data_IF_142415963055
#
_entry.id   IF_142415963055
#
_cell.length_a   1.000
_cell.length_b   1.000
_cell.length_c   1.000
_cell.angle_alpha   90.00
_cell.angle_beta   90.00
_cell.angle_gamma   90.00
#
_symmetry.space_group_name_H-M   'P 1'
#
loop_
_entity.id
_entity.type
_entity.pdbx_description
1 polymer ?
#
# COMPACT_ATOMS: atom_id res chain seq x y z
N UNK A 1 -29.54 5.62 -5.99
CA UNK A 1 -28.70 3.93 -5.53
C UNK A 1 -29.13 3.87 -4.70
N UNK A 2 -29.59 2.48 -4.27
CA UNK A 2 -29.64 1.78 -2.86
C UNK A 2 -27.99 2.01 -2.40
N UNK A 3 -28.45 2.01 -0.71
CA UNK A 3 -27.27 2.07 0.03
C UNK A 3 -26.38 1.15 0.26
N UNK A 4 -26.49 0.04 0.30
CA UNK A 4 -25.46 -1.02 -0.26
C UNK A 4 -24.95 -1.09 -0.95
N UNK A 5 -25.35 -0.38 -2.49
CA UNK A 5 -24.50 -0.42 -3.49
C UNK A 5 -23.53 0.57 -3.46
N UNK A 6 -24.07 1.75 -3.14
CA UNK A 6 -23.32 2.89 -2.34
C UNK A 6 -21.93 2.09 -1.55
N UNK A 7 -21.75 1.54 -0.52
CA UNK A 7 -21.32 1.05 0.07
C UNK A 7 -19.97 0.42 -0.21
N UNK A 8 -20.85 -0.55 -1.19
CA UNK A 8 -19.81 -1.40 -1.76
C UNK A 8 -18.77 -0.93 -3.13
N UNK A 9 -19.91 -0.27 -3.54
CA UNK A 9 -18.70 1.02 -4.50
C UNK A 9 -17.78 2.06 -3.71
N UNK A 10 -17.78 2.54 -2.51
CA UNK A 10 -17.04 2.82 -1.80
C UNK A 10 -15.92 2.17 -1.38
N UNK A 11 -16.06 1.13 -0.84
CA UNK A 11 -15.28 -0.20 -0.54
C UNK A 11 -14.08 -0.70 -1.65
N UNK A 12 -14.86 -0.84 -2.79
CA UNK A 12 -14.17 -0.87 -3.87
C UNK A 12 -12.86 0.25 -4.63
N UNK A 13 -13.56 1.30 -4.10
CA UNK A 13 -13.05 3.01 -4.76
C UNK A 13 -11.49 2.86 -3.40
N UNK A 14 -11.91 2.65 -2.58
CA UNK A 14 -10.76 2.19 -1.30
C UNK A 14 -9.83 1.27 -1.78
N UNK A 15 -10.31 0.18 -1.66
CA UNK A 15 -9.49 -0.90 -2.01
C UNK A 15 -8.81 -0.58 -3.28
N UNK A 16 -9.45 0.12 -4.70
CA UNK A 16 -8.49 0.51 -5.78
C UNK A 16 -7.29 1.71 -5.37
N UNK A 17 -7.79 2.35 -4.27
CA UNK A 17 -6.37 3.78 -3.40
C UNK A 17 -5.31 2.86 -3.15
N UNK A 18 -5.53 1.89 -2.00
CA UNK A 18 -4.84 0.87 -1.49
C UNK A 18 -3.75 0.25 -2.58
N UNK A 19 -4.55 -0.46 -3.31
CA UNK A 19 -3.74 -1.16 -4.84
C UNK A 19 -2.69 -0.61 -5.44
N UNK A 20 -3.12 0.76 -5.72
CA UNK A 20 -2.36 2.34 -6.70
C UNK A 20 -1.55 2.38 -5.10
N UNK A 21 -1.28 2.77 -4.46
CA UNK A 21 -0.80 3.18 -3.44
C UNK A 21 0.54 1.67 -3.29
N UNK A 22 0.16 0.50 -3.21
CA UNK A 22 1.27 -0.38 -3.15
C UNK A 22 2.18 -0.72 -4.78
N UNK A 23 1.67 -0.45 -5.90
CA UNK A 23 2.01 -0.33 -6.69
C UNK A 23 3.11 0.88 -6.93
N UNK A 24 3.01 1.96 -6.34
CA UNK A 24 3.67 3.39 -6.53
C UNK A 24 4.76 3.50 -5.21
N UNK A 25 4.89 2.60 -4.00
CA UNK A 25 6.06 1.75 -3.11
C UNK A 25 6.97 1.75 -3.90
N UNK A 26 6.93 1.29 -5.54
CA UNK A 26 7.99 1.25 -5.51
C UNK A 26 9.16 2.02 -5.61
N UNK A 27 8.97 3.56 -5.40
CA UNK A 27 9.91 4.65 -4.59
C UNK A 27 10.39 4.23 -3.32
N UNK A 28 9.41 3.49 -2.30
CA UNK A 28 10.04 3.08 -1.09
C UNK A 28 11.28 2.14 -1.42
N UNK A 29 10.71 1.29 -2.28
CA UNK A 29 11.78 0.01 -2.66
C UNK A 29 12.84 0.27 -3.47
N UNK A 30 12.96 1.24 -4.07
CA UNK A 30 14.18 2.00 -4.82
C UNK A 30 15.36 2.51 -3.97
N UNK A 31 14.64 3.31 -3.29
CA UNK A 31 15.17 4.09 -2.14
C UNK A 31 16.34 3.62 -1.15
N UNK A 32 15.15 2.16 -0.92
CA UNK A 32 16.81 1.22 -0.37
C UNK A 32 17.67 0.65 -1.18
N UNK A 33 17.48 0.87 -1.80
CA UNK A 33 18.80 -0.14 -2.96
C UNK A 33 19.77 1.21 -3.41
N UNK A 34 20.08 2.51 -2.67
CA UNK A 34 20.43 3.91 -3.49
C UNK A 34 22.27 3.42 -3.22
N UNK A 35 22.55 2.62 -2.22
CA UNK A 35 23.71 2.13 -1.58
C UNK A 35 24.57 0.31 -2.82
N UNK A 36 23.24 0.00 -2.88
CA UNK A 36 23.35 -1.53 -3.24
C UNK A 36 23.98 -0.96 -4.54
N UNK A 37 23.18 -0.52 -5.60
CA UNK A 37 23.50 -0.01 -7.44
C UNK A 37 24.09 1.18 -7.45
N UNK A 38 23.86 2.38 -6.60
CA UNK A 38 25.13 3.31 -6.86
C UNK A 38 26.37 3.10 -5.99
N UNK A 39 27.22 3.04 -6.75
CA UNK A 39 28.09 2.59 -5.80
C UNK A 39 29.03 3.93 -6.08
N UNK A 40 29.32 4.82 -6.52
CA UNK A 40 29.79 5.99 -6.73
C UNK A 40 28.51 6.67 -6.74
N UNK A 41 29.34 8.44 -6.46
CA UNK A 41 27.90 9.96 -6.06
C UNK A 41 27.18 9.66 -7.08
N UNK A 42 27.89 9.52 -8.51
CA UNK A 42 26.89 10.11 -9.56
C UNK A 42 25.81 9.11 -9.76
N UNK A 43 25.96 7.66 -9.81
CA UNK A 43 25.52 6.35 -9.54
C UNK A 43 24.57 6.81 -8.44
N UNK A 44 24.59 7.20 -7.27
CA UNK A 44 23.51 7.25 -6.00
C UNK A 44 22.48 8.52 -6.78
N UNK A 45 23.12 9.54 -7.16
CA UNK A 45 22.14 11.23 -7.78
C UNK A 45 21.47 10.09 -8.63
N UNK A 46 21.77 9.52 -9.63
CA UNK A 46 21.24 8.50 -11.03
C UNK A 46 19.64 7.71 -10.27
N UNK A 47 20.34 6.97 -9.16
CA UNK A 47 18.94 6.25 -8.50
C UNK A 47 17.95 7.33 -7.46
N UNK A 48 18.65 8.81 -7.23
CA UNK A 48 17.79 9.11 -6.31
C UNK A 48 16.47 9.85 -7.27
N UNK A 49 17.18 10.98 -8.14
CA UNK A 49 16.56 11.36 -8.96
C UNK A 49 15.50 11.01 -9.73
N UNK A 50 15.41 9.35 -10.40
CA UNK A 50 14.88 8.36 -10.97
C UNK A 50 13.39 8.28 -10.22
N UNK A 51 13.60 8.62 -8.23
CA UNK A 51 12.30 8.06 -7.24
C UNK A 51 12.25 9.35 -7.66
N UNK A 52 13.42 10.16 -7.18
CA UNK A 52 12.73 11.57 -6.25
C UNK A 52 11.78 12.13 -7.33
N UNK A 53 11.58 12.02 -9.09
CA UNK A 53 10.71 12.48 -9.55
C UNK A 53 8.87 12.09 -9.33
N UNK A 54 8.98 10.78 -8.20
CA UNK A 54 7.81 10.12 -8.49
C UNK A 54 7.18 10.10 -7.14
N UNK A 55 8.26 10.73 -5.86
CA UNK A 55 7.51 10.42 -4.67
C UNK A 55 6.30 10.98 -4.15
N UNK A 56 6.03 12.20 -4.49
CA UNK A 56 4.63 13.11 -4.43
C UNK A 56 3.58 11.87 -4.83
N UNK A 57 3.52 11.58 -5.66
CA UNK A 57 2.50 10.47 -6.46
C UNK A 57 2.19 9.13 -4.87
N UNK A 58 3.33 8.68 -4.31
CA UNK A 58 2.89 7.85 -3.45
C UNK A 58 2.53 8.58 -2.27
N UNK A 59 2.91 9.52 -1.59
CA UNK A 59 2.52 10.24 -0.79
C UNK A 59 1.47 10.47 -0.97
N UNK A 60 0.50 11.55 -1.70
CA UNK A 60 -0.09 11.54 -2.25
C UNK A 60 -1.67 11.00 -1.45
N UNK A 61 -1.40 9.70 -2.59
CA UNK A 61 -2.08 8.57 -2.91
C UNK A 61 -2.25 7.73 -1.40
N UNK A 62 -1.00 7.64 -0.23
CA UNK A 62 -0.95 7.13 1.28
C UNK A 62 -2.76 8.29 1.49
N UNK A 63 -1.98 9.96 1.80
CA UNK A 63 -3.43 10.57 1.88
C UNK A 63 -4.31 10.31 1.86
N UNK A 64 -4.60 10.35 0.39
CA UNK A 64 -6.06 10.00 -0.66
C UNK A 64 -6.70 8.81 0.04
N UNK A 65 -5.75 7.84 -0.20
CA UNK A 65 -6.19 6.43 0.92
C UNK A 65 -7.05 6.84 2.09
N UNK A 66 -6.24 7.37 3.30
CA UNK A 66 -6.60 7.80 4.33
C UNK A 66 -7.88 8.39 4.21
N UNK A 67 -8.21 9.78 3.58
CA UNK A 67 -9.42 10.27 2.74
C UNK A 67 -10.41 9.99 2.58
N UNK A 68 -10.10 8.78 1.71
CA UNK A 68 -11.39 8.26 1.52
C UNK A 68 -11.98 7.00 2.28
N UNK A 69 -10.93 6.58 3.16
CA UNK A 69 -11.51 6.15 4.52
C UNK A 69 -12.35 6.84 5.21
N UNK A 70 -11.53 8.32 5.61
CA UNK A 70 -12.20 9.07 6.62
C UNK A 70 -13.58 9.48 6.18
N UNK A 71 -13.87 9.89 4.93
CA UNK A 71 -15.13 10.23 3.95
C UNK A 71 -16.43 8.81 4.16
N UNK A 72 -15.18 7.88 3.72
CA UNK A 72 -16.30 7.04 3.18
C UNK A 72 -16.57 5.82 4.91
N UNK A 73 -15.94 5.66 5.19
CA UNK A 73 -15.63 4.67 6.59
C UNK A 73 -15.03 4.96 7.80
N UNK A 74 -16.22 6.34 8.34
CA UNK A 74 -15.40 7.31 9.86
C UNK A 74 -15.07 6.37 10.99
N UNK A 75 -16.35 5.47 10.78
CA UNK A 75 -16.10 4.50 11.57
C UNK A 75 -14.56 3.95 11.68
N UNK A 76 -14.19 3.25 10.59
CA UNK A 76 -12.57 2.88 10.55
C UNK A 76 -12.18 3.79 10.76
N UNK A 77 -11.40 4.82 10.15
CA UNK A 77 -11.11 5.99 10.47
C UNK A 77 -10.66 6.28 11.82
N UNK A 78 -11.53 6.51 12.56
CA UNK A 78 -11.21 6.81 14.20
C UNK A 78 -10.96 5.67 14.84
N UNK A 79 -11.24 4.41 14.47
CA UNK A 79 -10.78 2.95 15.27
C UNK A 79 -9.16 2.64 14.73
N UNK A 80 -9.14 2.69 13.58
CA UNK A 80 -7.36 2.57 13.45
C UNK A 80 -6.46 3.45 13.21
N UNK A 81 -7.08 4.62 12.17
CA UNK A 81 -6.14 5.98 12.11
C UNK A 81 -5.69 6.48 13.29
N UNK A 82 -7.23 6.81 14.42
CA UNK A 82 -7.56 7.09 15.65
C UNK A 82 -7.17 6.10 16.59
N UNK A 83 -7.19 5.24 16.55
CA UNK A 83 -7.06 4.15 18.10
C UNK A 83 -5.66 3.99 17.60
N UNK A 84 -5.39 2.98 16.51
CA UNK A 84 -3.89 2.64 16.47
C UNK A 84 -2.65 3.52 16.04
N UNK A 85 -2.67 5.19 16.71
CA UNK A 85 -2.15 6.13 16.51
C UNK A 85 -0.58 6.43 15.86
N UNK A 86 0.25 5.53 16.97
CA UNK A 86 1.60 5.40 17.10
C UNK A 86 2.01 5.06 15.76
N UNK A 87 1.13 3.86 15.47
CA UNK A 87 1.74 3.01 14.03
C UNK A 87 1.34 4.08 12.98
N UNK A 88 0.61 4.75 12.58
CA UNK A 88 0.43 5.55 11.66
C UNK A 88 1.19 6.88 11.97
N UNK A 89 1.52 7.42 12.75
CA UNK A 89 2.31 8.50 13.68
C UNK A 89 3.56 8.12 12.63
N UNK A 90 4.35 6.75 12.86
CA UNK A 90 5.62 6.46 12.52
C UNK A 90 5.46 5.97 10.68
N UNK A 91 4.11 5.83 10.45
CA UNK A 91 4.34 5.71 9.12
C UNK A 91 3.95 6.83 8.29
N UNK A 92 3.83 8.26 8.94
CA UNK A 92 3.34 9.15 8.62
C UNK A 92 4.84 10.10 9.06
N UNK A 93 5.12 9.89 9.90
CA UNK A 93 6.65 10.70 10.28
C UNK A 93 7.49 9.94 9.08
N UNK A 94 7.73 9.11 8.57
CA UNK A 94 8.85 8.46 7.39
C UNK A 94 8.32 8.75 6.08
N UNK A 95 7.95 9.02 6.07
CA UNK A 95 7.10 10.01 4.73
C UNK A 95 7.65 11.32 4.72
N UNK A 96 7.17 12.16 5.98
CA UNK A 96 7.80 13.27 6.07
C UNK A 96 9.34 13.34 6.02
N UNK A 97 9.94 12.39 6.70
CA UNK A 97 11.75 12.66 6.05
C UNK A 97 12.09 12.38 5.03
N UNK A 98 11.20 11.03 4.26
CA UNK A 98 11.42 11.06 3.18
C UNK A 98 11.45 12.80 2.11
N UNK A 99 10.65 13.37 2.31
CA UNK A 99 9.94 14.84 1.64
C UNK A 99 10.67 15.50 1.59
N UNK A 100 11.53 15.66 2.94
CA UNK A 100 12.77 16.61 3.49
C UNK A 100 13.53 16.05 2.86
N UNK A 101 14.37 14.71 3.00
CA UNK A 101 15.51 14.29 2.29
C UNK A 101 15.93 14.61 0.70
N UNK A 102 14.76 14.10 -0.25
CA UNK A 102 14.17 14.37 -1.44
C UNK A 102 14.48 16.30 -1.63
N UNK A 103 14.19 16.97 -1.17
CA UNK A 103 14.12 18.38 -1.15
C UNK A 103 15.71 19.27 -0.48
N UNK A 104 16.22 18.64 0.27
CA UNK A 104 17.24 18.98 0.70
C UNK A 104 18.71 18.79 0.53
N UNK A 105 18.48 17.39 -0.04
CA UNK A 105 19.84 16.63 0.44
C UNK A 105 20.76 17.08 -0.63
N UNK A 106 20.75 18.20 -1.54
CA UNK A 106 21.48 19.36 -2.48
C UNK A 106 21.23 20.44 -2.30
N UNK A 107 20.39 20.72 -1.85
CA UNK A 107 20.64 22.49 -1.44
C UNK A 107 21.94 22.85 -0.64
N UNK A 108 22.28 24.52 -1.14
CA UNK A 108 23.37 24.87 -0.82
C UNK A 108 23.22 25.02 0.78
N UNK A 109 24.69 24.64 2.00
CA UNK A 109 24.38 25.02 3.06
C UNK A 109 23.54 23.57 3.89
N UNK A 110 23.42 22.80 3.16
CA UNK A 110 23.34 21.32 3.70
C UNK A 110 24.36 21.12 4.31
N UNK A 111 24.53 21.22 6.09
CA UNK A 111 25.20 20.74 6.85
C UNK A 111 25.58 18.97 7.55
N UNK A 112 24.18 18.76 7.14
CA UNK A 112 24.04 17.15 7.18
C UNK A 112 24.34 16.26 6.03
N UNK A 113 25.12 16.74 5.00
CA UNK A 113 25.99 16.28 3.92
C UNK A 113 24.47 15.24 3.41
N UNK A 114 24.59 14.69 1.77
CA UNK A 114 23.79 13.96 1.22
C UNK A 114 23.91 12.88 1.75
N UNK A 115 24.80 12.12 1.96
CA UNK A 115 24.26 10.81 2.68
C UNK A 115 23.46 10.58 3.52
N UNK A 116 23.80 11.31 4.56
CA UNK A 116 22.35 11.45 6.00
C UNK A 116 21.15 11.69 5.27
N UNK A 117 20.69 12.39 4.36
CA UNK A 117 19.25 12.20 3.92
C UNK A 117 19.39 10.90 2.81
N UNK A 118 20.64 10.38 2.35
CA UNK A 118 20.30 9.17 1.42
C UNK A 118 19.55 8.43 2.48
N UNK A 119 20.16 8.16 3.62
CA UNK A 119 19.98 6.98 4.83
C UNK A 119 18.77 7.69 5.17
N UNK A 120 17.77 8.61 4.85
CA UNK A 120 16.37 8.74 5.48
C UNK A 120 15.69 8.32 4.61
N UNK A 121 16.03 8.36 3.58
CA UNK A 121 15.04 7.53 2.19
C UNK A 121 15.33 6.45 2.37
N UNK A 122 16.46 5.86 3.27
CA UNK A 122 16.32 4.15 2.90
C UNK A 122 15.26 3.73 4.17
N UNK A 123 15.89 4.47 5.13
CA UNK A 123 14.66 4.30 6.53
C UNK A 123 12.88 4.18 6.15
N UNK A 124 12.71 5.07 5.66
CA UNK A 124 11.59 5.73 5.32
C UNK A 124 10.99 4.44 3.84
N UNK A 125 11.87 3.72 3.45
CA UNK A 125 11.70 2.76 2.09
C UNK A 125 11.87 1.48 2.97
N UNK A 126 12.60 1.16 4.10
CA UNK A 126 11.82 -0.06 4.84
C UNK A 126 10.71 0.35 6.23
N UNK A 127 10.43 1.63 6.77
CA UNK A 127 9.45 1.51 7.44
C UNK A 127 8.03 1.63 7.24
N UNK A 128 8.13 2.51 5.68
CA UNK A 128 6.91 2.15 4.87
C UNK A 128 5.95 1.34 4.47
N UNK A 129 6.90 0.14 3.91
CA UNK A 129 6.29 -0.62 3.45
C UNK A 129 6.15 -1.88 4.16
N UNK A 130 6.68 -1.60 5.46
CA UNK A 130 6.98 -2.70 6.24
C UNK A 130 5.43 -2.58 7.47
N UNK A 131 5.24 -1.30 7.95
CA UNK A 131 4.72 -1.15 8.72
C UNK A 131 2.58 -0.29 7.59
N UNK A 132 3.09 -0.35 6.78
CA UNK A 132 1.73 -0.03 5.50
C UNK A 132 1.16 -1.80 5.63
N UNK A 133 2.25 -2.47 4.70
CA UNK A 133 2.12 -3.99 4.81
C UNK A 133 1.37 -4.61 6.16
N UNK A 134 1.95 -4.15 7.36
CA UNK A 134 1.52 -4.98 8.74
C UNK A 134 0.35 -4.05 9.05
N UNK A 135 -0.24 -3.01 8.59
CA UNK A 135 -1.29 -2.25 9.22
C UNK A 135 -2.30 -3.36 8.29
N UNK A 136 -2.51 -3.66 6.91
CA UNK A 136 -3.27 -4.15 5.88
C UNK A 136 -2.99 -5.40 6.12
N UNK A 137 -2.35 -5.90 6.68
CA UNK A 137 -2.58 -7.58 7.60
C UNK A 137 -3.67 -7.36 8.32
N UNK A 138 -3.69 -6.32 9.27
CA UNK A 138 -4.75 -6.29 10.68
C UNK A 138 -6.42 -7.20 9.40
N UNK A 139 -6.35 -6.08 8.49
CA UNK A 139 -7.78 -6.16 7.58
C UNK A 139 -8.13 -7.39 7.83
N UNK A 140 -7.27 -8.58 7.87
CA UNK A 140 -7.66 -10.07 7.85
C UNK A 140 -7.31 -10.93 9.10
N UNK A 141 -5.98 -10.12 10.14
CA UNK A 141 -5.92 -10.94 11.12
C UNK A 141 -6.70 -10.25 12.62
N UNK A 142 -7.22 -9.01 12.58
CA UNK A 142 -7.73 -8.41 13.48
C UNK A 142 -6.73 -7.35 14.10
N UNK A 143 -7.35 -6.57 15.09
CA UNK A 143 -6.80 -5.72 15.64
C UNK A 143 -7.82 -5.49 17.23
N UNK A 144 -6.64 -4.62 18.06
CA UNK A 144 -6.85 -4.88 19.88
C UNK A 144 -7.72 -3.48 19.62
N UNK A 145 -8.99 -3.39 19.45
CA UNK A 145 -10.26 -2.41 19.99
C UNK A 145 -11.62 -2.77 20.33
N UNK A 146 -12.18 -2.16 20.93
CA UNK A 146 -13.80 -1.79 21.28
C UNK A 146 -14.50 -0.83 20.75
N UNK A 147 -15.81 -1.33 20.05
CA UNK A 147 -16.40 0.11 19.87
C UNK A 147 -18.09 -0.40 20.60
N UNK A 148 -18.44 0.56 21.50
CA UNK A 148 -19.28 0.88 22.12
C UNK A 148 -20.25 1.89 21.66
N UNK A 149 -21.05 1.81 20.54
CA UNK A 149 -21.98 2.82 19.68
C UNK A 149 -22.66 3.82 20.90
N UNK A 150 -23.32 2.68 21.98
CA UNK A 150 -24.26 3.76 22.92
C UNK A 150 -23.13 4.56 23.63
N UNK A 151 -21.76 4.66 23.76
CA UNK A 151 -21.12 5.55 24.54
C UNK A 151 -21.15 6.85 24.17
N UNK A 152 -21.77 7.58 23.20
CA UNK A 152 -21.83 8.89 22.49
C UNK A 152 -22.63 9.40 23.32
N UNK A 153 -23.70 8.53 24.04
CA UNK A 153 -24.59 9.73 25.05
C UNK A 153 -23.91 9.92 26.50
N UNK A 154 -22.90 9.48 26.70
CA UNK A 154 -21.92 9.47 27.87
C UNK A 154 -21.63 10.70 28.00
N UNK A 155 -21.56 11.91 28.88
CA UNK A 155 -21.20 13.19 29.47
C UNK A 155 -19.97 12.99 29.16
N UNK A 156 -19.64 12.36 30.08
CA UNK A 156 -18.10 12.68 30.43
C UNK A 156 -16.86 12.04 29.22
N UNK A 157 -17.13 11.05 28.40
CA UNK A 157 -15.91 10.90 27.81
C UNK A 157 -17.32 9.73 26.78
N UNK A 158 -17.74 10.73 25.54
CA UNK A 158 -18.08 10.50 24.73
C UNK A 158 -17.94 9.61 23.48
N UNK A 159 -16.60 8.78 23.90
CA UNK A 159 -15.58 8.50 22.68
C UNK A 159 -16.31 6.55 22.10
N UNK A 160 -16.70 6.31 21.25
CA UNK A 160 -17.47 5.13 20.34
C UNK A 160 -16.48 4.29 20.58
N UNK A 161 -15.13 4.67 19.94
CA UNK A 161 -14.20 3.51 19.63
C UNK A 161 -12.83 3.85 20.55
N UNK A 162 -12.41 2.57 21.18
CA UNK A 162 -10.87 2.83 22.16
C UNK A 162 -10.44 1.67 21.89
N UNK A 163 -9.08 2.01 21.36
CA UNK A 163 -7.97 0.80 21.93
C UNK A 163 -7.96 -0.07 22.62
N UNK A 164 -7.96 -1.71 23.05
CA UNK A 164 -8.09 -2.20 24.04
C UNK A 164 -6.49 -2.23 24.61
N UNK A 165 -5.31 -1.67 24.17
CA UNK A 165 -4.21 -1.29 25.40
C UNK A 165 -3.11 -0.46 24.72
N UNK A 166 -2.68 0.07 25.98
CA UNK A 166 -1.15 1.56 25.54
C UNK A 166 -0.48 1.19 24.35
N UNK A 167 -0.54 0.24 23.35
CA UNK A 167 0.43 -0.27 22.55
C UNK A 167 -0.04 0.98 21.02
N UNK A 168 -1.64 1.29 21.39
CA UNK A 168 -2.36 2.27 20.24
C UNK A 168 -1.66 1.83 18.64
N UNK A 169 -1.91 0.05 18.61
CA UNK A 169 -1.34 -0.05 16.96
C UNK A 169 0.24 -0.74 16.75
N UNK A 170 1.27 -0.60 17.84
CA UNK A 170 2.27 -1.30 17.85
C UNK A 170 2.28 -2.90 17.87
N UNK A 171 0.95 -3.19 18.60
CA UNK A 171 1.11 -4.30 19.15
C UNK A 171 0.57 -5.46 17.77
N UNK A 172 0.05 -4.56 16.41
CA UNK A 172 -0.35 -5.31 15.20
C UNK A 172 1.57 -6.00 15.05
N UNK A 173 2.77 -5.36 14.92
CA UNK A 173 3.75 -5.91 14.65
C UNK A 173 4.18 -6.92 15.56
N UNK A 174 3.89 -7.57 16.64
CA UNK A 174 3.74 -8.23 17.41
C UNK A 174 3.30 -9.79 17.13
N UNK A 175 2.56 -9.44 16.10
CA UNK A 175 1.34 -11.19 15.50
C UNK A 175 2.24 -11.31 14.30
N UNK A 176 2.58 -12.94 14.31
CA UNK A 176 3.55 -13.17 12.87
C UNK A 176 3.50 -13.01 11.36
N UNK A 177 2.00 -13.11 11.70
CA UNK A 177 1.27 -12.84 10.18
C UNK A 177 1.58 -11.51 9.73
N UNK A 178 1.01 -10.63 10.56
CA UNK A 178 1.27 -9.26 9.88
C UNK A 178 2.94 -8.70 9.73
N UNK A 179 3.42 -9.26 10.40
CA UNK A 179 4.98 -9.21 10.06
C UNK A 179 5.73 -9.93 8.49
N UNK A 180 5.14 -11.03 8.48
CA UNK A 180 5.37 -11.65 7.50
C UNK A 180 4.45 -11.02 5.98
N UNK A 181 3.38 -10.11 6.01
CA UNK A 181 3.02 -9.60 5.15
C UNK A 181 3.55 -8.01 4.95
N UNK A 182 3.68 -7.21 6.04
CA UNK A 182 5.05 -6.31 5.95
C UNK A 182 6.06 -6.45 5.17
N UNK A 183 7.18 -7.74 5.91
CA UNK A 183 7.98 -8.20 4.73
C UNK A 183 8.05 -8.46 3.14
N UNK A 184 6.70 -9.40 3.10
CA UNK A 184 6.36 -9.77 1.51
C UNK A 184 6.32 -8.24 0.90
N UNK A 185 5.64 -6.85 1.59
CA UNK A 185 4.85 -5.57 0.86
C UNK A 185 6.29 -5.04 0.88
N UNK A 186 7.08 -4.81 1.41
CA UNK A 186 8.68 -4.60 1.78
C UNK A 186 9.49 -5.36 0.18
N UNK A 187 9.85 -6.49 0.39
CA UNK A 187 10.32 -7.10 -0.82
C UNK A 187 9.51 -6.74 -2.19
N UNK A 188 8.46 -6.89 -2.25
CA UNK A 188 7.67 -6.66 -3.73
C UNK A 188 7.72 -5.05 -3.73
N UNK A 189 7.64 -3.74 -2.70
CA UNK A 189 8.21 -2.54 -3.06
C UNK A 189 9.24 -2.60 -3.89
N UNK A 190 10.72 -3.36 -3.43
CA UNK A 190 11.65 -3.42 -3.58
C UNK A 190 11.36 -4.42 -5.35
N UNK A 191 10.83 -5.41 -5.37
CA UNK A 191 11.01 -5.90 -6.85
C UNK A 191 10.13 -4.77 -7.87
N UNK A 192 9.49 -3.80 -7.35
CA UNK A 192 8.76 -3.02 -8.68
C UNK A 192 9.92 -1.71 -8.40
N UNK A 193 10.10 -1.31 -7.72
CA UNK A 193 11.51 -0.57 -7.47
C UNK A 193 13.08 -0.45 -8.56
N UNK A 194 13.06 -2.05 -8.75
CA UNK A 194 13.99 -2.45 -9.32
C UNK A 194 13.64 -2.74 -10.71
N UNK A 195 12.17 -3.40 -11.08
CA UNK A 195 11.67 -2.88 -12.84
C UNK A 195 11.56 -1.27 -13.02
N UNK A 196 11.66 -0.91 -12.36
CA UNK A 196 11.22 0.80 -12.32
C UNK A 196 12.58 1.56 -12.82
N UNK A 197 13.71 1.56 -12.38
CA UNK A 197 15.40 1.87 -12.30
C UNK A 197 15.52 0.67 -13.70
N UNK A 198 15.26 0.02 -14.12
CA UNK A 198 15.26 -0.81 -15.20
C UNK A 198 14.87 -0.19 -16.29
N UNK A 199 13.86 0.30 -16.01
CA UNK A 199 12.58 1.26 -16.92
C UNK A 199 13.75 2.31 -17.29
N UNK A 200 13.88 3.56 -16.72
CA UNK A 200 14.18 4.61 -16.03
C UNK A 200 15.33 4.82 -16.50
N UNK A 201 16.19 4.02 -15.94
CA UNK A 201 17.63 4.93 -15.90
C UNK A 201 18.58 4.28 -17.29
N UNK A 202 19.18 5.18 -18.40
CA UNK A 202 19.77 4.49 -18.98
C UNK A 202 21.64 4.93 -18.73
N UNK A 203 21.98 3.34 -17.74
CA UNK A 203 23.14 3.45 -17.03
C UNK A 203 23.47 2.18 -16.71
N UNK A 204 23.95 1.19 -18.10
CA UNK A 204 24.71 0.21 -17.88
C UNK A 204 24.86 -0.90 -16.61
N UNK A 205 25.98 -0.01 -15.72
CA UNK A 205 26.21 -1.04 -14.42
C UNK A 205 24.82 -1.10 -13.44
N UNK A 206 24.51 0.11 -13.53
CA UNK A 206 23.22 0.39 -12.54
C UNK A 206 22.25 -0.71 -13.17
N UNK A 207 21.75 -0.64 -14.37
CA UNK A 207 21.04 -1.72 -14.98
C UNK A 207 21.86 -3.16 -14.39
N UNK A 208 22.93 -3.34 -14.44
CA UNK A 208 23.35 -4.77 -14.68
C UNK A 208 22.95 -5.04 -12.96
N UNK A 209 23.29 -4.30 -11.91
CA UNK A 209 22.84 -4.60 -10.50
C UNK A 209 21.64 -4.39 -9.91
N UNK A 210 21.08 -3.86 -10.58
CA UNK A 210 19.49 -4.22 -10.84
C UNK A 210 18.73 -5.30 -11.04
N UNK A 211 19.36 -5.95 -12.61
CA UNK A 211 18.77 -7.06 -12.85
C UNK A 211 19.27 -8.27 -11.68
N UNK A 212 20.19 -7.82 -10.95
CA UNK A 212 20.76 -9.20 -10.22
C UNK A 212 20.19 -9.32 -8.52
N UNK A 213 20.34 -7.83 -8.47
CA UNK A 213 19.11 -7.67 -7.27
C UNK A 213 18.05 -8.30 -7.23
N UNK A 214 16.95 -7.56 -8.66
CA UNK A 214 15.72 -8.14 -8.94
C UNK A 214 15.34 -9.78 -9.29
N UNK A 215 16.02 -10.76 -9.20
CA UNK A 215 16.29 -12.37 -9.01
C UNK A 215 16.12 -12.49 -7.37
N UNK A 216 16.80 -11.95 -6.43
CA UNK A 216 16.69 -11.86 -5.03
C UNK A 216 15.80 -11.47 -4.48
N UNK A 217 15.43 -10.16 -4.74
CA UNK A 217 14.07 -9.89 -4.25
C UNK A 217 12.71 -10.75 -4.47
N UNK A 218 12.42 -10.95 -5.87
CA UNK A 218 11.74 -11.61 -6.41
C UNK A 218 11.11 -12.85 -5.77
N UNK A 219 12.53 -13.95 -4.94
CA UNK A 219 12.17 -15.37 -4.51
C UNK A 219 11.62 -14.59 -3.02
N UNK A 220 12.62 -13.62 -2.41
CA UNK A 220 12.23 -13.56 -0.97
C UNK A 220 10.93 -12.74 -0.96
N UNK A 221 10.35 -12.36 -1.61
CA UNK A 221 9.07 -11.74 -2.20
C UNK A 221 7.88 -13.27 -2.04
N UNK A 222 8.33 -13.77 -3.08
CA UNK A 222 7.61 -14.72 -3.32
C UNK A 222 6.98 -15.94 -1.92
N UNK A 223 8.47 -16.00 -1.22
CA UNK A 223 8.27 -16.95 -0.33
C UNK A 223 7.61 -16.41 0.72
N UNK A 224 7.97 -15.25 1.30
CA UNK A 224 6.63 -14.17 2.30
C UNK A 224 5.63 -14.06 1.90
N UNK A 225 5.01 -14.10 1.01
CA UNK A 225 3.83 -13.61 0.11
C UNK A 225 3.39 -15.25 -0.22
N UNK A 226 3.59 -15.93 -0.39
CA UNK A 226 2.40 -17.12 -1.10
C UNK A 226 2.75 -17.65 0.39
N UNK A 227 3.59 -17.93 1.98
CA UNK A 227 3.24 -18.02 3.19
C UNK A 227 1.73 -17.40 3.80
N UNK A 228 1.80 -16.06 3.34
CA UNK A 228 0.83 -15.48 4.01
C UNK A 228 -0.14 -16.00 3.08
N UNK A 229 -0.25 -15.90 1.98
CA UNK A 229 -1.14 -16.22 1.07
C UNK A 229 -1.97 -17.70 1.61
N UNK A 230 -1.15 -19.14 1.81
CA UNK A 230 -1.96 -20.15 2.21
C UNK A 230 -2.29 -19.89 3.84
N UNK A 231 -1.45 -19.18 4.80
CA UNK A 231 -2.30 -18.64 5.95
C UNK A 231 -3.69 -18.20 5.61
N UNK A 232 -3.51 -17.40 4.76
CA UNK A 232 -4.87 -16.43 4.68
C UNK A 232 -6.53 -17.63 4.10
N UNK A 233 -5.71 -18.33 2.99
CA UNK A 233 -7.04 -19.30 2.56
C UNK A 233 -7.03 -20.28 3.24
N UNK A 234 -6.12 -20.84 4.94
CA UNK A 234 -6.63 -21.90 5.79
C UNK A 234 -6.67 -21.60 6.70
N UNK A 235 -7.04 -20.23 7.18
CA UNK A 235 -7.56 -19.32 8.64
C UNK A 235 -9.26 -19.66 8.78
N UNK A 236 -9.56 -19.15 9.93
CA UNK A 236 -10.75 -19.01 9.60
C UNK A 236 -10.51 -17.36 9.61
N UNK A 237 -12.08 -16.84 9.23
CA UNK A 237 -12.37 -15.51 9.15
C UNK A 237 -13.61 -14.90 9.57
N UNK A 238 -13.82 -13.77 9.80
CA UNK A 238 -14.86 -12.96 10.67
C UNK A 238 -15.59 -12.77 9.28
N UNK A 239 -17.32 -13.97 9.49
CA UNK A 239 -18.23 -13.41 8.67
C UNK A 239 -19.43 -12.73 9.47
N UNK A 240 -20.29 -11.96 9.00
CA UNK A 240 -21.16 -11.47 9.40
C UNK A 240 -22.63 -11.97 8.46
N UNK A 241 -23.79 -12.02 9.56
CA UNK A 241 -25.29 -12.30 9.48
C UNK A 241 -25.93 -10.53 9.14
N UNK A 242 -26.32 -10.58 7.65
CA UNK A 242 -26.71 -9.30 6.90
C UNK A 242 -27.90 -8.55 7.71
N UNK A 243 -28.57 -9.81 8.10
CA UNK A 243 -29.82 -9.92 8.73
C UNK A 243 -29.80 -8.91 10.39
N UNK A 244 -29.17 -10.11 10.87
CA UNK A 244 -28.73 -9.78 12.60
C UNK A 244 -27.28 -9.16 12.73
N UNK A 245 -26.42 -8.53 12.10
CA UNK A 245 -25.55 -7.99 12.01
C UNK A 245 -24.44 -8.76 12.91
N UNK A 246 -24.86 -9.71 13.29
CA UNK A 246 -24.15 -10.82 14.17
C UNK A 246 -23.12 -11.52 13.66
N UNK A 247 -21.63 -11.27 14.64
CA UNK A 247 -20.31 -11.53 13.91
C UNK A 247 -20.43 -13.21 14.84
N UNK A 248 -19.46 -13.66 13.63
CA UNK A 248 -19.34 -15.04 13.79
C UNK A 248 -18.07 -15.06 13.03
N UNK A 249 -17.22 -17.00 13.34
CA UNK A 249 -16.23 -17.16 12.73
C UNK A 249 -16.35 -18.37 11.68
N UNK A 250 -15.86 -17.89 10.71
CA UNK A 250 -16.37 -19.25 9.72
C UNK A 250 -15.07 -19.94 8.97
N UNK A 251 -15.04 -20.89 9.28
CA UNK A 251 -13.88 -21.86 8.66
C UNK A 251 -13.49 -21.38 7.06
N UNK A 252 -12.15 -21.50 6.68
CA UNK A 252 -11.61 -20.89 5.24
C UNK A 252 -12.43 -20.35 4.43
N UNK A 253 -13.29 -18.89 5.30
CA UNK A 253 -13.81 -17.77 4.98
C UNK A 253 -13.23 -17.32 3.70
N UNK A 254 -11.53 -16.85 4.44
CA UNK A 254 -11.54 -16.09 2.34
C UNK A 254 -11.09 -17.20 1.36
N UNK A 255 -11.25 -18.24 1.71
CA UNK A 255 -10.86 -19.55 0.22
C UNK A 255 -12.50 -19.71 -0.41
N UNK A 256 -13.49 -19.52 0.62
CA UNK A 256 -14.71 -19.68 0.44
C UNK A 256 -15.28 -18.30 -0.39
N UNK A 257 -14.91 -17.00 -0.06
CA UNK A 257 -15.13 -15.94 -0.88
C UNK A 257 -14.26 -15.93 -2.18
N UNK A 258 -13.30 -16.20 -2.18
CA UNK A 258 -12.44 -16.48 -3.78
C UNK A 258 -13.31 -17.19 -4.06
N UNK A 259 -13.99 -18.66 -3.89
CA UNK A 259 -14.77 -19.21 -4.99
C UNK A 259 -16.26 -19.00 -5.06
N UNK A 260 -16.51 -18.38 -4.16
CA UNK A 260 -18.16 -17.84 -4.37
C UNK A 260 -18.00 -16.52 -5.88
N UNK A 261 -16.66 -15.65 -5.48
CA UNK A 261 -16.55 -14.41 -6.03
C UNK A 261 -15.55 -15.08 -7.33
N UNK A 262 -15.68 -15.98 -8.18
CA UNK A 262 -14.91 -16.81 -9.16
C UNK A 262 -14.26 -16.12 -10.18
N UNK A 263 -15.06 -14.83 -10.00
CA UNK A 263 -14.57 -13.70 -11.35
C UNK A 263 -13.71 -13.01 -10.49
N UNK A 264 -13.73 -12.76 -9.35
CA UNK A 264 -12.72 -12.02 -8.74
C UNK A 264 -11.23 -13.25 -8.51
N UNK A 265 -11.60 -14.39 -8.66
CA UNK A 265 -10.20 -15.05 -8.83
C UNK A 265 -9.60 -15.29 -9.94
N UNK A 266 -10.38 -15.01 -11.34
CA UNK A 266 -9.74 -15.06 -12.35
C UNK A 266 -8.70 -13.46 -12.63
N UNK A 267 -9.61 -12.54 -11.90
CA UNK A 267 -8.73 -11.17 -12.27
C UNK A 267 -7.27 -11.35 -10.75
N UNK A 268 -7.57 -12.58 -9.99
CA UNK A 268 -6.23 -12.27 -9.34
C UNK A 268 -5.03 -13.30 -9.57
N UNK A 269 -5.67 -14.41 -10.56
CA UNK A 269 -4.50 -14.88 -11.37
C UNK A 269 -4.17 -14.42 -12.50
N UNK A 270 -4.84 -13.64 -13.10
CA UNK A 270 -4.56 -12.55 -14.66
C UNK A 270 -3.77 -11.43 -13.76
N UNK A 271 -3.49 -11.00 -12.72
CA UNK A 271 -2.54 -10.11 -12.17
C UNK A 271 -1.31 -10.85 -11.77
N UNK A 272 -1.09 -12.20 -11.11
CA UNK A 272 -0.36 -12.72 -10.53
C UNK A 272 0.46 -13.15 -12.09
N UNK A 273 -0.27 -13.48 -13.01
CA UNK A 273 0.70 -13.99 -14.12
C UNK A 273 1.27 -12.68 -14.94
N UNK A 274 0.52 -11.42 -15.31
CA UNK A 274 0.89 -10.10 -15.11
C UNK A 274 2.61 -9.52 -14.66
N UNK A 275 2.15 -9.98 -13.40
CA UNK A 275 3.60 -9.87 -12.19
C UNK A 275 4.53 -10.64 -12.70
N UNK A 276 4.44 -11.83 -12.80
CA UNK A 276 5.24 -12.84 -12.92
C UNK A 276 5.73 -12.47 -14.39
N UNK A 277 5.24 -12.37 -15.57
CA UNK A 277 5.62 -12.12 -16.95
C UNK A 277 6.76 -11.02 -17.44
N UNK A 278 6.39 -9.93 -16.32
CA UNK A 278 6.71 -8.55 -16.14
C UNK A 278 8.53 -8.50 -15.34
N UNK A 279 8.88 -9.79 -14.40
CA UNK A 279 9.74 -10.19 -13.67
C UNK A 279 10.63 -11.37 -14.75
N UNK A 280 9.94 -12.47 -15.07
CA UNK A 280 10.84 -13.14 -15.61
C UNK A 280 11.20 -12.39 -17.17
N UNK A 281 10.20 -11.85 -17.57
CA UNK A 281 10.91 -11.59 -19.02
C UNK A 281 12.09 -10.38 -19.00
N UNK A 282 11.79 -9.39 -17.84
CA UNK A 282 13.14 -8.50 -17.59
C UNK A 282 14.23 -9.18 -17.33
N UNK A 283 14.39 -10.37 -16.56
CA UNK A 283 15.58 -11.04 -15.95
C UNK A 283 16.35 -12.40 -17.20
N UNK A 284 15.12 -12.76 -18.69
CA UNK A 284 15.46 -13.18 -19.43
C UNK A 284 16.15 -12.52 -20.64
N UNK A 285 15.49 -11.49 -20.93
CA UNK A 285 15.49 -10.22 -22.08
C UNK A 285 16.08 -9.04 -21.49
N UNK A 286 17.64 -8.94 -21.91
CA UNK A 286 18.48 -7.93 -21.69
C UNK A 286 17.80 -6.62 -21.83
N UNK A 287 17.66 -6.44 -23.46
CA UNK A 287 16.63 -5.55 -23.88
C UNK A 287 15.50 -5.01 -23.37
N UNK A 288 14.64 -5.96 -22.69
CA UNK A 288 13.29 -5.57 -22.22
C UNK A 288 13.11 -4.88 -21.04
N UNK A 289 12.61 -4.06 -21.19
CA UNK A 289 13.26 -2.68 -19.85
C UNK A 289 11.59 -2.44 -19.20
N UNK A 290 10.43 -2.81 -19.97
CA UNK A 290 8.98 -2.29 -19.67
C UNK A 290 8.13 -3.34 -18.55
N UNK A 291 9.37 -3.72 -17.53
CA UNK A 291 8.31 -5.24 -16.99
C UNK A 291 7.94 -4.59 -16.01
N UNK A 292 7.72 -3.00 -15.72
CA UNK A 292 7.37 -2.43 -14.53
C UNK A 292 5.63 -2.42 -15.05
N UNK A 293 5.24 -1.79 -15.95
CA UNK A 293 4.00 -1.53 -16.28
C UNK A 293 3.34 -3.00 -16.32
N UNK A 294 3.91 -4.42 -16.68
CA UNK A 294 3.07 -5.44 -16.31
C UNK A 294 3.59 -5.65 -14.93
N UNK A 295 4.38 -5.39 -13.73
CA UNK A 295 4.50 -5.53 -12.99
C UNK A 295 3.36 -4.88 -12.12
N UNK A 296 2.93 -3.33 -12.38
CA UNK A 296 2.43 -2.51 -12.21
C UNK A 296 0.87 -3.17 -11.87
N UNK A 297 0.59 -3.09 -13.08
CA UNK A 297 -1.16 -3.51 -13.54
C UNK A 297 -1.19 -5.03 -12.84
N UNK A 298 0.05 -5.91 -12.84
CA UNK A 298 -0.03 -7.45 -11.77
C UNK A 298 -0.59 -7.14 -10.54
N UNK A 299 0.06 -6.06 -9.63
CA UNK A 299 0.23 -5.97 -8.10
C UNK A 299 -1.27 -5.33 -7.98
N UNK A 300 -1.42 -3.66 -8.60
CA UNK A 300 -2.80 -3.39 -8.63
C UNK A 300 -4.04 -4.77 -8.66
N UNK A 301 -4.18 -5.25 -9.57
CA UNK A 301 -5.13 -6.54 -9.49
C UNK A 301 -5.37 -7.24 -8.73
N UNK A 302 -3.85 -7.65 -8.00
CA UNK A 302 -3.65 -9.01 -6.85
C UNK A 302 -4.11 -8.18 -5.59
N UNK A 303 -3.28 -6.72 -5.34
CA UNK A 303 -3.84 -6.31 -4.10
C UNK A 303 -5.79 -5.93 -4.36
N UNK A 304 -5.95 -5.18 -5.60
CA UNK A 304 -7.58 -5.08 -5.01
C UNK A 304 -8.24 -6.26 -4.53
N UNK A 305 -8.32 -7.26 -5.47
CA UNK A 305 -8.80 -8.58 -5.48
C UNK A 305 -8.69 -8.90 -3.68
N UNK A 306 -7.42 -8.81 -2.99
CA UNK A 306 -7.65 -9.27 -1.51
C UNK A 306 -8.14 -8.24 -0.87
N UNK A 307 -7.96 -6.80 -1.12
CA UNK A 307 -8.97 -5.68 -0.52
C UNK A 307 -10.75 -6.20 -0.48
N UNK A 308 -10.69 -6.75 -1.41
CA UNK A 308 -12.19 -7.02 -1.83
C UNK A 308 -12.48 -8.28 -1.12
N UNK A 309 -11.76 -9.14 -0.92
CA UNK A 309 -12.57 -10.36 -0.40
C UNK A 309 -12.36 -10.04 1.05
N UNK A 310 -11.35 -9.32 1.60
CA UNK A 310 -11.60 -8.60 3.21
C UNK A 310 -12.65 -8.14 3.69
N UNK A 311 -13.69 -7.42 2.78
CA UNK A 311 -14.98 -7.04 3.15
C UNK A 311 -15.87 -7.36 2.39
N UNK A 312 -16.35 -7.84 1.37
CA UNK A 312 -17.12 -8.47 0.54
C UNK A 312 -17.26 -9.61 0.93
N UNK A 313 -18.86 -10.30 0.49
CA UNK A 313 -19.50 -11.17 0.47
C UNK A 313 -19.11 -11.89 2.30
N UNK A 314 -20.30 -10.71 2.63
CA UNK A 314 -20.96 -10.75 4.39
C UNK A 314 -19.18 -10.77 5.32
N UNK A 315 -18.30 -10.52 4.84
CA UNK A 315 -16.94 -10.48 5.61
C UNK A 315 -16.64 -9.03 6.38
N UNK A 316 -16.82 -9.07 7.54
CA UNK A 316 -15.88 -7.94 8.31
C UNK A 316 -14.20 -7.74 8.10
N UNK A 317 -14.06 -6.87 7.52
CA UNK A 317 -13.00 -6.20 6.88
C UNK A 317 -12.25 -5.71 8.13
N UNK A 318 -12.47 -5.25 9.22
CA UNK A 318 -11.21 -4.57 10.30
C UNK A 318 -12.04 -5.79 11.45
N UNK A 319 -11.58 -7.15 11.67
CA UNK A 319 -11.68 -7.52 13.03
C UNK A 319 -11.33 -6.81 14.35
N UNK A 320 -11.98 -6.95 15.56
CA UNK A 320 -11.79 -6.83 16.28
C UNK A 320 -11.18 -8.48 16.96
N UNK A 321 -9.73 -8.54 18.16
CA UNK A 321 -10.07 -9.49 18.77
C UNK A 321 -9.86 -9.18 19.90
N UNK A 322 -10.55 -8.25 20.29
CA UNK A 322 -10.88 -7.97 21.93
C UNK A 322 -12.38 -8.40 22.14
N UNK A 323 -13.44 -8.10 21.07
CA UNK A 323 -14.41 -8.00 21.49
C UNK A 323 -14.62 -7.89 19.70
N UNK A 324 -15.32 -9.84 19.15
CA UNK A 324 -16.18 -10.04 18.04
C UNK A 324 -16.72 -9.07 17.60
N UNK A 325 -18.18 -8.78 18.52
CA UNK A 325 -18.96 -8.20 17.89
C UNK A 325 -18.56 -6.51 17.55
N UNK A 326 -17.69 -5.97 18.14
CA UNK A 326 -16.88 -4.89 17.91
C UNK A 326 -16.44 -5.00 16.38
N UNK A 327 -15.83 -5.93 15.47
CA UNK A 327 -15.66 -6.12 14.19
C UNK A 327 -16.37 -5.03 13.11
N UNK A 328 -15.22 -4.40 12.44
CA UNK A 328 -16.05 -3.76 11.69
C UNK A 328 -16.20 -4.35 10.70
N UNK A 329 -17.82 -4.30 9.42
CA UNK A 329 -18.05 -4.15 8.26
C UNK A 329 -18.75 -2.97 7.28
N UNK A 330 -18.17 -3.55 6.18
CA UNK A 330 -18.69 -2.23 4.98
C UNK A 330 -20.16 -1.54 5.48
N UNK A 331 -21.23 -2.97 6.33
CA UNK A 331 -22.54 -1.54 6.56
C UNK A 331 -22.53 -1.13 7.60
N UNK A 332 -21.71 -1.50 8.80
CA UNK A 332 -21.88 -1.36 10.39
C UNK A 332 -20.57 -0.08 10.17
N UNK A 333 -19.75 0.44 9.28
CA UNK A 333 -18.89 1.76 9.28
C UNK A 333 -18.73 2.58 8.33
N UNK A 334 -19.75 2.40 7.50
CA UNK A 334 -20.19 3.52 6.91
C UNK A 334 -20.55 4.56 6.93
N UNK A 335 -20.08 6.01 6.03
CA UNK A 335 -21.00 6.69 6.40
C UNK A 335 -22.68 6.89 5.98
N UNK A 336 -22.95 8.33 6.12
CA UNK A 336 -24.25 8.36 5.83
C UNK A 336 -24.81 8.18 4.61
N UNK A 337 -25.77 7.48 4.42
CA UNK A 337 -26.44 7.32 2.51
C UNK A 337 -26.08 8.53 1.91
N UNK A 338 -26.57 9.93 2.60
CA UNK A 338 -26.46 11.16 1.92
C UNK A 338 -24.77 11.52 1.69
N UNK A 339 -24.20 10.84 2.48
CA UNK A 339 -22.80 11.19 2.27
C UNK A 339 -22.02 10.77 1.12
N UNK A 340 -21.94 9.31 1.26
CA UNK A 340 -21.68 8.68 0.35
C UNK A 340 -22.45 9.26 -1.42
N UNK A 341 -23.73 9.22 -1.22
CA UNK A 341 -24.12 10.00 -2.45
C UNK A 341 -23.49 11.11 -2.69
N UNK A 342 -23.41 11.91 -2.16
CA UNK A 342 -23.08 13.43 -2.87
C UNK A 342 -21.43 13.10 -3.14
N UNK A 343 -20.29 12.39 -2.64
CA UNK A 343 -19.04 11.58 -2.96
C UNK A 343 -18.96 11.09 -4.21
N UNK A 344 -20.30 10.08 -4.37
CA UNK A 344 -20.44 9.48 -5.60
C UNK A 344 -20.38 10.13 -6.51
N UNK A 345 -21.35 11.47 -6.59
CA UNK A 345 -21.11 12.51 -7.65
C UNK A 345 -19.45 12.93 -8.00
N UNK A 346 -19.09 13.37 -6.90
CA UNK A 346 -17.59 14.05 -6.84
C UNK A 346 -16.71 13.12 -7.63
N UNK A 347 -16.93 11.77 -7.45
CA UNK A 347 -16.12 10.26 -7.56
C UNK A 347 -16.00 10.57 -9.14
N UNK A 348 -17.10 11.01 -9.68
CA UNK A 348 -17.39 11.10 -11.54
C UNK A 348 -15.94 11.90 -12.13
N UNK A 349 -15.44 12.94 -11.10
CA UNK A 349 -14.17 13.41 -11.38
C UNK A 349 -12.92 12.62 -11.47
N UNK A 350 -12.98 11.45 -10.75
CA UNK A 350 -11.67 10.43 -10.60
C UNK A 350 -10.80 10.67 -12.22
N UNK A 351 -11.89 10.00 -13.31
CA UNK A 351 -11.18 9.61 -14.58
C UNK A 351 -10.52 10.73 -15.20
N UNK A 352 -10.95 11.93 -14.77
CA UNK A 352 -9.96 13.13 -15.38
C UNK A 352 -8.63 13.55 -14.54
N UNK A 353 -9.00 13.09 -13.08
CA UNK A 353 -7.48 13.18 -12.46
C UNK A 353 -6.50 12.17 -12.88
N UNK A 354 -6.95 10.91 -13.05
CA UNK A 354 -6.17 9.88 -13.83
C UNK A 354 -5.91 10.09 -14.81
N UNK A 355 -6.60 10.79 -16.21
CA UNK A 355 -5.74 11.09 -17.21
C UNK A 355 -5.60 12.48 -16.97
N UNK A 356 -4.99 13.08 -16.24
CA UNK A 356 -4.14 13.96 -15.87
C UNK A 356 -2.77 13.56 -15.32
N UNK A 357 -3.14 12.39 -14.43
CA UNK A 357 -1.43 11.75 -13.85
C UNK A 357 -0.97 11.32 -14.96
N UNK A 358 -1.46 10.58 -15.66
CA UNK A 358 -0.97 9.86 -16.47
C UNK A 358 -0.31 10.84 -17.80
N UNK A 359 -0.96 12.03 -18.26
CA UNK A 359 -0.18 12.57 -18.70
C UNK A 359 1.04 13.42 -18.16
N UNK A 360 1.07 13.67 -17.03
CA UNK A 360 2.30 14.15 -16.17
C UNK A 360 3.08 12.98 -16.12
N UNK A 361 2.75 12.18 -16.00
CA UNK A 361 3.72 10.62 -15.35
C UNK A 361 4.78 10.60 -17.22
N UNK A 362 3.91 10.37 -18.00
CA UNK A 362 4.69 10.17 -19.41
C UNK A 362 5.35 11.25 -19.78
N UNK A 363 5.20 12.76 -19.30
CA UNK A 363 5.71 13.90 -19.68
C UNK A 363 7.00 13.74 -19.29
N UNK A 364 7.46 13.53 -17.89
CA UNK A 364 8.36 12.89 -16.75
C UNK A 364 9.36 12.23 -17.09
N UNK A 365 8.67 10.94 -17.94
CA UNK A 365 9.41 10.33 -18.17
C UNK A 365 9.32 9.33 -19.56
N UNK A 366 9.65 11.01 -20.14
CA UNK A 366 9.52 11.03 -21.92
C UNK A 366 10.79 10.44 -22.39
N UNK A 367 12.07 10.93 -21.65
CA UNK A 367 13.30 10.05 -21.82
C UNK A 367 14.13 9.27 -20.63
N UNK A 368 14.86 8.65 -20.71
CA UNK A 368 15.49 7.74 -19.48
C UNK A 368 16.27 8.72 -19.49
N UNK A 369 16.76 8.53 -17.81
CA UNK A 369 17.71 9.53 -16.94
C UNK A 369 18.92 9.33 -17.31
N UNK A 370 19.93 10.15 -17.51
CA UNK A 370 20.92 9.93 -17.84
C UNK A 370 22.39 10.49 -17.31
N UNK A 371 23.74 10.37 -17.10
CA UNK A 371 24.96 11.33 -16.09
C UNK A 371 24.72 13.09 -16.83
N UNK A 372 24.61 12.68 -17.97
CA UNK A 372 24.71 14.40 -18.39
C UNK A 372 23.57 15.26 -17.83
N UNK A 373 22.33 14.55 -17.58
CA UNK A 373 21.21 15.47 -16.81
C UNK A 373 21.47 15.82 -16.01
N UNK A 374 22.19 14.79 -14.79
CA UNK A 374 22.91 14.99 -13.47
C UNK A 374 23.83 16.05 -13.45
N UNK A 375 24.83 16.29 -14.12
CA UNK A 375 25.74 16.99 -14.12
C UNK A 375 25.38 18.57 -14.64
N UNK A 376 24.12 18.69 -15.52
CA UNK A 376 23.34 19.83 -15.82
C UNK A 376 22.55 20.46 -15.11
N UNK A 377 22.48 19.77 -13.67
CA UNK A 377 21.73 20.35 -12.66
C UNK A 377 20.49 20.34 -12.71
N UNK A 378 19.90 19.41 -13.69
CA UNK A 378 18.16 19.66 -13.74
C UNK A 378 17.55 17.97 -13.08
N UNK A 379 18.23 17.92 -11.68
CA UNK A 379 16.95 17.14 -10.90
C UNK A 379 17.66 17.34 -9.64
N UNK A 380 16.93 16.68 -8.77
CA UNK A 380 16.94 16.61 -7.12
C UNK A 380 18.23 16.79 -6.81
#
# INVERSE_FOLDING_TARGET
MSYEFLQHYWWFLVSLLGALLVFLMFVQGANTLIFTLGKTENERRLVVNSTGRKWEFTFTTLVVFGGGFFASFPLFYSTSFGGAYWLWMIILFSFVIQAVSYEFQNKLGNILGARTFQTFLIINGVLGPVLLGGAVATFFNGSNFIVDKGNITTMAQPVISRWANASHGLDALLDLWNVVLGVAVFFLARVLGLLYIINNVAHAPVVTRARKQLRLCTVVFLAFFLSFLVHLLLKDGYAYDPQTGIISMQPLKYLHNLTTMWYLTIVLLVGVASLLYGIVRTLRDANFNRGIWFGGVGVVLVVLVLQLCAGWNNTAYYPSNTDLQSSLTIANSSGSKFTLTAMSVVSLLIPFVLAYIFVAWRAIDRKPLTEEEIMNGEGY
#
